data_IF_027841110771
#
_entry.id   IF_027841110771
#
_cell.length_a   1.000
_cell.length_b   1.000
_cell.length_c   1.000
_cell.angle_alpha   90.00
_cell.angle_beta   90.00
_cell.angle_gamma   90.00
#
_symmetry.space_group_name_H-M   'P 1'
#
loop_
_entity.id
_entity.type
_entity.pdbx_description
1 polymer ?
#
# COMPACT_ATOMS: atom_id res chain seq x y z
N UNK A 1 8.28 14.48 14.97
CA UNK A 1 7.71 15.16 16.33
C UNK A 1 7.58 16.36 16.63
N UNK A 2 8.93 16.36 16.99
CA UNK A 2 9.62 17.88 17.75
C UNK A 2 9.60 18.88 17.57
N UNK A 3 8.96 19.36 16.15
CA UNK A 3 9.40 20.93 15.68
C UNK A 3 8.10 21.61 15.65
N UNK A 4 7.06 20.17 15.89
CA UNK A 4 5.80 20.60 15.81
C UNK A 4 5.14 21.87 16.93
N UNK A 5 5.56 21.02 17.99
CA UNK A 5 5.04 21.70 19.42
C UNK A 5 5.55 22.73 19.35
N UNK A 6 6.68 23.71 19.41
CA UNK A 6 7.39 24.66 19.35
C UNK A 6 6.60 25.55 18.78
N UNK A 7 6.35 25.13 17.36
CA UNK A 7 5.52 26.23 16.27
C UNK A 7 4.27 26.37 16.80
N UNK A 8 3.35 25.33 17.28
CA UNK A 8 2.36 25.89 17.77
C UNK A 8 2.26 26.80 19.10
N UNK A 9 2.78 26.32 19.79
CA UNK A 9 3.59 27.08 20.84
C UNK A 9 3.82 28.53 20.69
N UNK A 10 4.69 28.73 19.36
CA UNK A 10 4.83 30.08 19.11
C UNK A 10 3.60 30.79 18.24
N UNK A 11 3.12 29.95 17.56
CA UNK A 11 1.65 30.90 16.94
C UNK A 11 0.49 31.00 18.32
N UNK A 12 0.88 30.55 19.64
CA UNK A 12 0.01 30.92 20.69
C UNK A 12 1.01 32.10 21.49
N UNK A 13 1.81 31.59 21.78
CA UNK A 13 2.59 32.89 22.05
C UNK A 13 2.78 34.21 20.99
N UNK A 14 2.67 34.36 20.30
CA UNK A 14 2.53 35.51 19.02
C UNK A 14 1.63 36.39 19.47
N UNK A 15 0.14 35.26 19.54
CA UNK A 15 -0.92 35.92 19.40
C UNK A 15 -2.25 35.82 20.58
N UNK A 16 -1.46 35.22 21.86
CA UNK A 16 -2.29 34.94 22.88
C UNK A 16 -3.37 36.04 23.25
N UNK A 17 -3.10 37.44 23.19
CA UNK A 17 -4.05 38.08 23.36
C UNK A 17 -5.42 37.92 22.42
N UNK A 18 -5.21 37.82 20.99
CA UNK A 18 -5.85 38.14 19.87
C UNK A 18 -6.48 36.91 20.21
N UNK A 19 -5.83 35.73 20.56
CA UNK A 19 -6.71 34.15 20.58
C UNK A 19 -7.84 34.18 21.77
N UNK A 20 -7.68 35.14 22.98
CA UNK A 20 -8.29 34.90 24.13
C UNK A 20 -9.35 36.17 23.87
N UNK A 21 -9.35 36.66 23.08
CA UNK A 21 -10.27 37.84 23.06
C UNK A 21 -10.96 38.25 21.88
N UNK A 22 -10.74 37.43 20.78
CA UNK A 22 -11.69 37.25 19.25
C UNK A 22 -11.98 35.91 18.96
N UNK A 23 -13.50 35.43 19.78
CA UNK A 23 -13.49 33.96 19.57
C UNK A 23 -13.76 33.61 17.79
N UNK A 24 -14.03 34.60 16.62
CA UNK A 24 -13.78 34.50 15.30
C UNK A 24 -12.64 34.05 14.90
N UNK A 25 -11.39 34.89 15.63
CA UNK A 25 -10.08 34.49 15.39
C UNK A 25 -9.88 32.95 15.88
N UNK A 26 -10.13 32.67 17.04
CA UNK A 26 -9.77 31.64 17.76
C UNK A 26 -10.35 30.33 16.61
N UNK A 27 -11.50 30.07 16.54
CA UNK A 27 -12.43 29.43 15.50
C UNK A 27 -11.29 28.74 14.22
N UNK A 28 -10.99 29.66 13.79
CA UNK A 28 -10.42 30.16 12.40
C UNK A 28 -9.37 29.39 12.74
N UNK A 29 -8.11 30.13 13.71
CA UNK A 29 -6.81 29.70 13.75
C UNK A 29 -6.81 28.13 13.89
N UNK A 30 -7.73 27.08 15.16
CA UNK A 30 -8.23 26.17 15.39
C UNK A 30 -8.76 25.18 14.37
N UNK A 31 -9.43 25.75 13.02
CA UNK A 31 -9.73 24.94 11.92
C UNK A 31 -8.55 25.35 10.96
N UNK A 32 -7.61 26.15 11.24
CA UNK A 32 -6.75 25.39 9.90
C UNK A 32 -5.61 24.91 10.56
N UNK A 33 -5.55 24.43 11.95
CA UNK A 33 -4.06 23.72 12.41
C UNK A 33 -4.74 22.57 12.35
N UNK A 34 -5.99 22.31 12.74
CA UNK A 34 -6.81 21.07 12.73
C UNK A 34 -6.44 20.17 11.23
N UNK A 35 -7.09 21.49 9.89
CA UNK A 35 -7.29 20.59 8.81
C UNK A 35 -5.47 20.21 8.51
N UNK A 36 -4.47 21.00 9.10
CA UNK A 36 -3.07 20.92 8.65
C UNK A 36 -2.72 19.20 9.19
N UNK A 37 -2.97 19.20 10.66
CA UNK A 37 -2.79 18.09 11.63
C UNK A 37 -3.67 17.00 11.08
N UNK A 38 -5.05 17.18 10.79
CA UNK A 38 -5.41 15.69 10.52
C UNK A 38 -6.12 15.13 9.41
N UNK A 39 -5.41 16.15 8.48
CA UNK A 39 -5.93 16.17 7.10
C UNK A 39 -4.37 15.60 5.77
N UNK A 40 -4.04 17.07 6.07
CA UNK A 40 -2.79 17.60 5.23
C UNK A 40 -1.19 16.75 5.67
N UNK A 41 -1.09 16.65 7.32
CA UNK A 41 0.51 15.71 7.25
C UNK A 41 0.00 14.55 7.18
N UNK A 42 -1.10 13.36 7.32
CA UNK A 42 -1.88 12.72 6.70
C UNK A 42 -1.28 11.99 5.91
N UNK A 43 -1.40 12.87 4.71
CA UNK A 43 -1.56 12.40 3.09
C UNK A 43 -0.02 12.89 2.90
N UNK A 44 0.65 13.86 3.58
CA UNK A 44 2.26 14.07 3.12
C UNK A 44 2.94 12.49 3.91
N UNK A 45 2.67 12.19 5.02
CA UNK A 45 3.24 10.97 5.88
C UNK A 45 3.18 9.99 5.04
N UNK A 46 1.86 9.94 4.40
CA UNK A 46 1.48 8.50 3.76
C UNK A 46 2.78 8.73 2.03
N UNK A 47 2.02 10.23 1.49
CA UNK A 47 3.28 10.12 0.06
C UNK A 47 4.63 10.42 0.55
N UNK A 48 5.46 10.66 1.62
CA UNK A 48 7.11 10.82 1.47
C UNK A 48 6.85 9.09 2.11
N UNK A 49 6.37 8.51 2.58
CA UNK A 49 6.71 6.91 3.20
C UNK A 49 6.40 5.97 2.24
N UNK A 50 5.52 6.43 0.82
CA UNK A 50 5.89 5.44 -0.65
C UNK A 50 6.65 5.85 -1.23
N UNK A 51 7.15 7.02 -1.38
CA UNK A 51 8.22 7.40 -2.48
C UNK A 51 9.97 7.41 -1.83
N UNK A 52 9.68 6.47 -0.83
CA UNK A 52 10.97 6.44 -0.14
C UNK A 52 11.82 8.06 -0.24
N UNK A 53 11.70 8.84 0.12
CA UNK A 53 11.85 10.53 0.32
C UNK A 53 12.77 10.18 1.67
N UNK A 54 13.99 10.59 1.64
CA UNK A 54 15.00 10.30 2.65
C UNK A 54 14.03 11.18 4.00
N UNK A 55 14.53 11.21 5.30
CA UNK A 55 13.97 11.93 6.41
C UNK A 55 14.17 13.23 6.59
N UNK A 56 15.09 13.89 5.40
CA UNK A 56 15.22 15.15 5.90
C UNK A 56 14.12 15.31 4.99
N UNK A 57 13.22 15.18 3.66
CA UNK A 57 12.34 15.73 3.05
C UNK A 57 11.15 15.54 3.44
N UNK A 58 10.93 14.70 4.79
CA UNK A 58 9.94 14.11 5.51
C UNK A 58 10.10 15.37 6.63
N UNK A 59 10.74 15.87 7.12
CA UNK A 59 11.11 17.00 8.13
C UNK A 59 10.51 18.64 7.14
N UNK A 60 11.74 18.90 5.98
CA UNK A 60 10.95 19.98 5.71
C UNK A 60 9.78 20.41 4.80
N UNK A 61 9.20 19.47 4.03
CA UNK A 61 8.25 19.57 3.81
C UNK A 61 6.69 19.84 4.66
N UNK A 62 7.37 19.30 6.29
CA UNK A 62 6.37 19.38 6.80
C UNK A 62 6.19 21.17 7.52
N UNK A 63 7.37 21.25 7.65
CA UNK A 63 8.10 22.86 7.75
C UNK A 63 7.37 23.82 7.11
N UNK A 64 7.91 23.40 5.91
CA UNK A 64 7.15 24.74 4.53
C UNK A 64 5.60 24.48 4.99
N UNK A 65 5.04 23.62 4.89
CA UNK A 65 3.72 23.37 5.14
C UNK A 65 3.13 24.51 6.55
N UNK A 66 3.56 24.04 7.87
CA UNK A 66 3.24 24.83 9.18
C UNK A 66 3.67 26.08 8.74
N UNK A 67 5.01 26.90 8.07
CA UNK A 67 5.34 27.78 7.97
C UNK A 67 4.33 28.57 6.70
N UNK A 68 3.25 28.13 5.81
CA UNK A 68 2.09 28.29 4.88
C UNK A 68 0.83 28.55 6.39
N UNK A 69 0.69 27.80 7.15
CA UNK A 69 -0.35 27.91 7.76
C UNK A 69 0.07 28.91 8.89
N UNK A 70 1.01 29.20 9.70
CA UNK A 70 1.04 30.34 10.45
C UNK A 70 1.57 31.27 9.98
N UNK A 71 1.39 31.47 8.32
CA UNK A 71 1.53 32.76 7.81
C UNK A 71 0.01 33.25 7.36
N UNK A 72 -0.91 32.33 6.89
CA UNK A 72 -2.09 32.20 6.80
C UNK A 72 -2.32 32.96 8.08
N UNK A 73 -2.32 32.35 9.36
CA UNK A 73 -3.00 32.99 10.58
C UNK A 73 -2.33 34.09 10.93
N UNK A 74 -1.17 34.74 10.29
CA UNK A 74 -0.69 35.69 11.21
C UNK A 74 -1.51 36.93 9.84
N UNK A 75 -1.75 36.48 8.90
CA UNK A 75 -1.78 37.81 8.04
C UNK A 75 -2.91 38.14 8.04
N UNK A 76 -3.15 39.71 7.80
CA UNK A 76 -3.66 40.76 7.95
C UNK A 76 -5.32 40.23 7.71
N UNK A 77 -5.37 39.19 6.51
CA UNK A 77 -6.88 38.78 6.71
C UNK A 77 -7.06 38.12 7.59
N UNK A 78 -6.97 37.19 7.89
CA UNK A 78 -7.20 36.54 9.22
C UNK A 78 -7.55 37.01 10.87
N UNK A 79 -6.70 38.10 10.44
CA UNK A 79 -6.45 38.91 11.69
C UNK A 79 -8.04 39.88 12.05
N UNK A 80 -8.30 39.78 10.99
CA UNK A 80 -9.90 40.90 10.99
C UNK A 80 -10.83 39.87 10.51
N UNK A 81 -11.04 38.55 11.35
CA UNK A 81 -12.33 37.64 11.43
C UNK A 81 -13.44 38.16 10.99
N UNK A 82 -14.73 37.41 10.44
CA UNK A 82 -16.00 37.68 10.45
C UNK A 82 -16.68 36.01 10.81
N UNK A 83 -17.42 36.49 11.42
CA UNK A 83 -18.22 35.13 11.63
C UNK A 83 -18.28 34.64 10.32
N UNK A 84 -18.40 35.08 9.16
CA UNK A 84 -18.62 34.31 7.74
C UNK A 84 -17.24 33.61 8.03
N UNK A 85 -15.96 34.21 7.58
CA UNK A 85 -14.64 33.51 7.79
C UNK A 85 -14.32 32.42 8.36
N UNK A 86 -15.15 32.85 10.31
CA UNK A 86 -15.10 31.07 11.24
C UNK A 86 -15.98 30.22 10.53
N UNK A 87 -16.82 30.85 10.37
CA UNK A 87 -18.32 29.40 9.70
C UNK A 87 -17.14 28.85 8.41
N UNK A 88 -16.93 29.35 7.85
CA UNK A 88 -16.11 28.51 6.43
C UNK A 88 -14.99 27.99 6.62
N UNK A 89 -13.96 28.15 7.75
CA UNK A 89 -12.63 27.35 8.02
C UNK A 89 -13.44 26.47 9.12
N UNK A 90 -13.99 26.37 9.98
CA UNK A 90 -15.09 25.27 10.74
C UNK A 90 -15.60 24.14 9.57
N UNK A 91 -16.37 24.68 8.64
CA UNK A 91 -17.29 24.18 7.21
C UNK A 91 -15.78 22.93 6.86
N UNK A 92 -14.97 23.84 6.01
CA UNK A 92 -13.65 22.97 5.68
C UNK A 92 -12.79 22.56 6.65
N UNK A 93 -12.71 22.55 7.80
CA UNK A 93 -12.39 21.62 8.67
C UNK A 93 -12.82 20.60 8.81
N UNK A 94 -14.20 20.67 9.15
CA UNK A 94 -15.38 18.95 9.28
C UNK A 94 -15.53 18.22 8.15
N UNK A 95 -15.54 19.30 6.84
CA UNK A 95 -14.91 18.43 5.60
C UNK A 95 -14.07 17.78 5.00
N UNK A 96 -13.10 18.61 5.84
CA UNK A 96 -11.16 17.36 5.71
C UNK A 96 -11.32 16.50 6.76
N UNK A 97 -11.97 16.70 7.88
CA UNK A 97 -12.18 15.06 8.67
C UNK A 97 -13.14 14.19 8.13
N UNK A 98 -14.09 14.70 7.40
CA UNK A 98 -14.76 13.78 6.57
C UNK A 98 -14.40 12.76 5.25
N UNK A 99 -13.44 13.71 4.40
CA UNK A 99 -12.73 13.68 3.93
C UNK A 99 -11.26 12.44 4.23
N UNK A 100 -11.00 12.60 5.18
CA UNK A 100 -10.05 11.68 5.92
C UNK A 100 -10.35 10.42 6.30
N UNK A 101 -11.39 10.47 7.06
CA UNK A 101 -11.99 9.13 7.13
C UNK A 101 -12.94 8.32 6.54
N UNK A 102 -13.59 9.30 5.59
CA UNK A 102 -15.20 8.47 4.53
C UNK A 102 -14.10 8.09 3.19
N UNK A 103 -12.78 8.92 2.89
CA UNK A 103 -12.73 8.48 1.44
C UNK A 103 -10.90 8.40 1.71
N UNK A 104 -10.26 8.28 2.96
CA UNK A 104 -8.69 7.57 3.16
C UNK A 104 -8.27 6.62 1.91
N UNK A 105 -8.98 5.72 1.82
CA UNK A 105 -8.78 4.57 0.77
C UNK A 105 -8.44 5.26 -0.82
N UNK A 106 -9.71 6.10 -1.34
CA UNK A 106 -9.61 6.94 -2.40
C UNK A 106 -8.73 8.07 -2.41
N UNK A 107 -8.00 9.18 -1.58
CA UNK A 107 -7.40 9.59 -1.51
C UNK A 107 -6.30 8.86 -1.67
N UNK A 108 -5.55 8.26 -1.08
CA UNK A 108 -4.21 7.57 -1.46
C UNK A 108 -3.90 6.92 -2.32
N UNK A 109 -5.05 6.20 -2.69
CA UNK A 109 -5.02 5.20 -4.43
C UNK A 109 -4.76 6.84 -5.28
N UNK A 110 -5.52 8.11 -5.52
CA UNK A 110 -5.35 8.80 -6.12
C UNK A 110 -3.69 10.01 -6.11
N UNK A 111 -3.02 9.92 -4.68
CA UNK A 111 -1.83 10.08 -4.42
C UNK A 111 -1.02 9.15 -4.97
N UNK A 112 -1.05 7.31 -5.00
CA UNK A 112 -0.08 6.83 -5.64
C UNK A 112 -0.27 6.65 -7.34
N UNK A 113 -1.05 7.37 -7.94
CA UNK A 113 -1.70 7.23 -9.31
C UNK A 113 -1.10 8.53 -9.88
N UNK A 114 -1.40 9.59 -9.20
CA UNK A 114 -1.00 10.74 -9.72
C UNK A 114 0.82 11.44 -9.67
N UNK A 115 1.06 10.25 -8.12
CA UNK A 115 2.44 10.61 -8.35
C UNK A 115 3.40 9.36 -8.83
N UNK A 116 2.91 8.90 -9.79
CA UNK A 116 3.50 8.06 -10.65
C UNK A 116 4.00 6.88 -10.12
N UNK A 117 3.57 5.96 -8.78
CA UNK A 117 3.91 4.81 -8.79
C UNK A 117 3.89 3.60 -9.26
N UNK A 118 2.71 3.59 -9.94
CA UNK A 118 2.39 2.46 -11.05
C UNK A 118 2.97 2.87 -12.59
N UNK A 119 4.21 2.11 -12.74
CA UNK A 119 5.28 2.54 -14.27
C UNK A 119 4.28 1.36 -14.99
N UNK A 120 5.08 1.38 -16.11
CA UNK A 120 4.76 0.59 -17.40
C UNK A 120 4.71 -1.28 -16.92
N UNK A 121 3.77 -2.27 -17.59
CA UNK A 121 3.87 -3.28 -17.21
C UNK A 121 5.37 -3.81 -17.58
N UNK A 122 5.80 -4.86 -17.14
CA UNK A 122 7.11 -5.19 -17.36
C UNK A 122 6.98 -6.17 -18.34
N UNK A 123 7.97 -5.96 -20.40
CA UNK A 123 7.94 -7.15 -21.11
C UNK A 123 8.23 -7.80 -20.42
N UNK A 124 6.82 -8.86 -19.51
CA UNK A 124 7.65 -10.27 -19.54
C UNK A 124 7.14 -10.91 -20.80
N UNK A 125 8.41 -11.24 -21.64
CA UNK A 125 8.24 -12.21 -22.60
C UNK A 125 7.40 -13.26 -21.59
N UNK A 126 6.41 -14.32 -21.84
CA UNK A 126 5.51 -15.05 -21.39
C UNK A 126 6.91 -16.09 -21.80
N UNK A 127 7.63 -16.71 -21.36
CA UNK A 127 8.18 -18.18 -22.34
C UNK A 127 7.12 -18.97 -22.21
N UNK A 128 7.38 -19.74 -23.20
CA UNK A 128 6.40 -20.73 -24.12
C UNK A 128 6.84 -21.33 -23.20
N UNK A 129 5.58 -22.45 -21.93
CA UNK A 129 6.38 -23.34 -21.28
C UNK A 129 6.33 -24.55 -22.06
N UNK A 130 6.87 -25.32 -22.39
CA UNK A 130 7.03 -26.45 -23.51
C UNK A 130 6.24 -27.71 -22.69
N UNK A 131 6.08 -27.86 -21.70
CA UNK A 131 5.24 -28.62 -20.62
C UNK A 131 3.90 -28.88 -20.86
N UNK A 132 3.54 -30.16 -20.08
CA UNK A 132 2.39 -30.16 -19.63
C UNK A 132 1.75 -28.91 -18.66
N UNK A 133 0.36 -28.45 -18.16
CA UNK A 133 -0.07 -27.67 -17.06
C UNK A 133 -1.61 -27.90 -17.20
N UNK A 134 -1.60 -28.20 -15.62
CA UNK A 134 -3.11 -28.01 -15.29
C UNK A 134 -3.69 -26.91 -14.72
N UNK A 135 -4.68 -26.32 -15.11
CA UNK A 135 -5.18 -25.55 -14.83
C UNK A 135 -5.96 -25.57 -13.10
N UNK A 136 -5.56 -24.34 -12.23
CA UNK A 136 -5.92 -23.82 -10.50
C UNK A 136 -7.33 -23.10 -11.11
N UNK A 137 -8.38 -23.57 -10.01
CA UNK A 137 -8.99 -22.01 -9.90
C UNK A 137 -9.55 -22.17 -8.89
N UNK A 138 -9.18 -20.36 -8.18
CA UNK A 138 -9.82 -20.16 -7.06
C UNK A 138 -10.84 -19.82 -7.02
N UNK A 139 -11.98 -20.47 -5.77
CA UNK A 139 -13.01 -20.78 -5.59
C UNK A 139 -13.65 -19.34 -5.03
N UNK A 140 -12.89 -18.50 -4.01
CA UNK A 140 -13.00 -17.68 -3.11
C UNK A 140 -12.35 -16.35 -3.45
N UNK A 141 -10.79 -16.62 -4.62
CA UNK A 141 -10.24 -15.58 -4.67
C UNK A 141 -10.56 -15.05 -6.15
N UNK A 142 -11.32 -15.35 -6.84
CA UNK A 142 -11.33 -15.37 -8.38
C UNK A 142 -11.07 -14.85 -9.57
N UNK A 143 -9.74 -15.92 -9.20
CA UNK A 143 -8.43 -16.32 -10.20
C UNK A 143 -8.50 -17.73 -10.88
N UNK A 144 -7.61 -17.91 -11.74
CA UNK A 144 -6.98 -19.11 -12.25
C UNK A 144 -5.49 -19.26 -12.55
N UNK A 145 -4.87 -19.97 -12.21
CA UNK A 145 -3.50 -20.07 -12.75
C UNK A 145 -3.42 -21.37 -13.69
N UNK A 146 -2.62 -21.39 -14.32
CA UNK A 146 -1.97 -22.84 -15.06
C UNK A 146 -0.67 -23.31 -14.32
N UNK A 147 -0.75 -24.26 -13.61
CA UNK A 147 0.51 -24.96 -12.95
C UNK A 147 1.05 -25.93 -13.69
N UNK A 148 1.93 -26.08 -13.44
CA UNK A 148 2.54 -27.43 -14.20
C UNK A 148 2.74 -28.64 -13.65
N UNK A 149 2.56 -29.93 -14.67
CA UNK A 149 1.98 -30.84 -13.77
C UNK A 149 2.69 -31.83 -12.65
N UNK A 150 3.93 -31.22 -12.66
CA UNK A 150 5.18 -32.35 -11.87
C UNK A 150 5.04 -31.44 -10.76
N UNK A 151 4.13 -30.00 -10.32
CA UNK A 151 4.13 -29.44 -9.41
C UNK A 151 3.13 -30.24 -8.30
N UNK A 152 3.21 -30.60 -7.11
CA UNK A 152 2.47 -31.85 -6.71
C UNK A 152 1.65 -30.95 -5.51
N UNK A 153 0.03 -31.15 -5.57
CA UNK A 153 -1.27 -30.27 -4.93
C UNK A 153 -0.67 -30.57 -3.62
N UNK A 154 -0.58 -29.89 -2.52
CA UNK A 154 -1.05 -30.26 -1.41
C UNK A 154 -2.12 -29.14 -0.68
N UNK A 155 -2.65 -29.53 0.23
CA UNK A 155 -3.04 -28.78 1.55
C UNK A 155 -2.58 -28.63 2.67
N UNK A 156 -3.22 -27.20 3.15
CA UNK A 156 -2.66 -26.77 4.79
C UNK A 156 -3.31 -27.44 5.52
N UNK A 157 -3.53 -27.08 6.60
CA UNK A 157 -3.90 -27.16 8.17
C UNK A 157 -5.10 -26.59 8.03
N UNK A 158 -5.24 -25.14 7.47
CA UNK A 158 -6.11 -24.63 7.28
C UNK A 158 -7.19 -24.72 5.76
N UNK A 159 -6.74 -26.19 5.29
CA UNK A 159 -7.40 -26.78 4.19
C UNK A 159 -7.16 -25.49 2.85
N UNK A 160 -5.88 -24.75 2.89
CA UNK A 160 -5.55 -23.79 1.87
C UNK A 160 -4.82 -24.85 1.20
N UNK A 161 -5.46 -24.74 -0.09
CA UNK A 161 -4.49 -25.35 -1.20
C UNK A 161 -3.10 -24.85 -1.45
N UNK A 162 -2.07 -25.36 -1.83
CA UNK A 162 0.03 -24.93 -2.01
C UNK A 162 0.18 -26.21 -3.28
N UNK A 163 0.93 -25.95 -4.12
CA UNK A 163 1.49 -26.40 -4.79
C UNK A 163 3.56 -26.42 -4.22
N UNK A 164 3.93 -28.05 -4.74
CA UNK A 164 5.43 -27.85 -4.17
C UNK A 164 6.13 -28.54 -5.33
N UNK A 165 7.32 -28.24 -5.69
CA UNK A 165 8.39 -28.78 -6.11
C UNK A 165 8.89 -29.41 -5.19
N UNK A 166 9.41 -31.11 -5.29
CA UNK A 166 10.05 -31.73 -4.79
C UNK A 166 11.59 -32.19 -5.48
N UNK A 167 12.35 -33.04 -5.05
CA UNK A 167 13.36 -33.74 -5.65
C UNK A 167 14.37 -34.13 -4.34
N UNK A 168 14.26 -35.65 -4.61
CA UNK A 168 15.19 -36.61 -3.52
C UNK A 168 14.31 -36.21 -2.03
N UNK A 169 13.19 -35.53 -1.52
CA UNK A 169 12.69 -34.86 -0.30
C UNK A 169 13.38 -33.44 -0.14
N UNK A 170 13.75 -32.91 -1.34
CA UNK A 170 14.32 -31.54 -0.86
C UNK A 170 13.38 -31.30 -1.53
N UNK A 171 12.98 -30.37 -0.92
CA UNK A 171 11.33 -29.00 -0.97
C UNK A 171 12.53 -27.71 -2.15
N UNK A 172 11.97 -27.67 -3.57
CA UNK A 172 12.89 -26.79 -4.16
C UNK A 172 12.23 -25.27 -4.16
N UNK A 173 10.89 -25.38 -4.47
CA UNK A 173 9.65 -24.36 -4.37
C UNK A 173 8.06 -24.32 -3.87
N UNK A 174 7.83 -23.70 -3.23
CA UNK A 174 6.73 -23.68 -3.03
C UNK A 174 5.49 -22.38 -3.55
N UNK A 175 4.52 -22.70 -4.05
CA UNK A 175 3.40 -21.76 -4.33
C UNK A 175 2.13 -22.10 -3.62
N UNK A 176 1.74 -21.06 -2.90
CA UNK A 176 0.86 -20.85 -2.01
C UNK A 176 -0.19 -19.06 -2.85
N UNK A 177 -1.19 -20.00 -3.53
CA UNK A 177 -2.30 -18.96 -4.09
C UNK A 177 -2.95 -18.34 -3.18
N UNK A 178 -3.14 -17.20 -2.84
CA UNK A 178 -3.50 -16.80 -1.77
C UNK A 178 -5.04 -15.58 -1.99
N UNK A 179 -5.66 -14.65 -1.32
CA UNK A 179 -6.54 -13.63 -1.29
C UNK A 179 -6.77 -13.30 -0.17
N UNK A 180 -7.55 -11.75 -0.34
CA UNK A 180 -7.45 -10.54 1.16
C UNK A 180 -7.74 -9.74 0.85
N UNK A 181 -9.40 -10.00 0.49
CA UNK A 181 -10.44 -8.85 -0.24
C UNK A 181 -10.25 -8.38 1.16
N UNK A 182 -11.59 -6.78 0.80
CA UNK A 182 -11.87 -6.15 1.51
C UNK A 182 -11.13 -5.57 2.68
N UNK A 183 -9.69 -5.43 2.37
CA UNK A 183 -9.24 -4.64 3.47
C UNK A 183 -8.98 -3.25 3.86
N UNK A 184 -9.51 -2.84 3.09
CA UNK A 184 -9.71 -1.00 2.95
C UNK A 184 -7.85 -0.39 2.63
N UNK A 185 -6.74 -1.39 2.52
CA UNK A 185 -5.45 -1.45 2.52
C UNK A 185 -5.13 -1.04 1.22
N UNK A 186 -3.94 -0.16 0.57
CA UNK A 186 -4.00 0.16 -0.81
C UNK A 186 -2.98 0.36 -1.01
N UNK A 187 -2.75 -0.82 -2.34
CA UNK A 187 -1.19 -1.85 -3.10
C UNK A 187 -0.14 -1.18 -2.26
N UNK A 188 0.45 0.49 -2.19
CA UNK A 188 1.61 0.77 -1.99
C UNK A 188 1.75 0.38 -0.62
N UNK A 189 0.27 0.84 0.28
CA UNK A 189 1.06 0.33 1.97
C UNK A 189 1.75 -1.37 2.50
N UNK A 190 0.67 -2.15 0.73
CA UNK A 190 0.99 -3.63 1.29
C UNK A 190 2.57 -3.57 0.92
N UNK A 191 3.11 -3.02 -0.63
CA UNK A 191 4.38 -3.38 -0.89
C UNK A 191 5.26 -2.14 0.29
N UNK A 192 4.76 -1.47 0.93
CA UNK A 192 5.56 -0.82 2.19
C UNK A 192 5.95 -1.93 3.33
N UNK A 193 4.98 -2.62 3.31
CA UNK A 193 4.90 -3.19 5.00
C UNK A 193 6.06 -4.66 4.34
N UNK A 194 5.41 -5.25 3.22
CA UNK A 194 5.79 -6.43 2.44
C UNK A 194 8.11 -5.89 2.76
N UNK A 195 8.35 -4.81 2.61
CA UNK A 195 9.55 -4.50 2.24
C UNK A 195 9.93 -4.29 3.68
N UNK A 196 9.34 -3.63 4.92
CA UNK A 196 9.64 -3.70 5.94
C UNK A 196 10.26 -4.78 6.47
N UNK A 197 9.13 -5.78 6.75
CA UNK A 197 9.05 -7.12 6.77
C UNK A 197 10.15 -7.88 6.10
N UNK A 198 10.77 -7.71 4.91
CA UNK A 198 11.92 -8.33 4.31
C UNK A 198 13.17 -7.60 4.88
N UNK A 199 13.13 -6.31 5.20
CA UNK A 199 14.62 -6.12 6.01
C UNK A 199 14.40 -7.10 7.43
N UNK A 200 13.36 -7.08 8.16
CA UNK A 200 13.64 -7.85 9.18
C UNK A 200 14.40 -9.06 9.26
N UNK A 201 13.38 -9.62 8.05
CA UNK A 201 14.19 -11.17 8.05
C UNK A 201 15.78 -10.64 7.19
N UNK A 202 16.23 -9.76 6.93
CA UNK A 202 17.51 -9.67 6.30
C UNK A 202 17.51 -9.82 5.01
N UNK A 203 16.33 -9.77 4.33
CA UNK A 203 16.37 -9.92 2.86
C UNK A 203 16.11 -8.58 2.34
N UNK A 204 17.13 -8.35 0.83
CA UNK A 204 16.63 -7.40 -0.14
C UNK A 204 15.11 -7.76 -0.82
N UNK A 205 14.98 -6.75 -0.51
CA UNK A 205 13.68 -6.63 -1.25
C UNK A 205 13.26 -5.71 -2.27
N UNK A 206 13.12 -5.81 -3.56
CA UNK A 206 12.16 -4.79 -4.79
C UNK A 206 11.14 -5.04 -5.29
N UNK A 207 10.42 -4.35 -6.10
CA UNK A 207 9.19 -4.35 -6.38
C UNK A 207 8.76 -3.71 -7.74
N UNK A 208 7.88 -4.05 -8.31
CA UNK A 208 7.74 -3.60 -9.59
C UNK A 208 6.02 -3.22 -10.07
N UNK A 209 5.90 -2.57 -9.96
CA UNK A 209 4.52 -2.00 -9.69
C UNK A 209 3.75 -1.45 -11.14
N UNK A 210 2.79 -1.75 -11.49
CA UNK A 210 1.88 -1.61 -12.83
C UNK A 210 0.51 -1.72 -12.58
N UNK A 211 -0.04 -0.76 -13.94
CA UNK A 211 -1.41 -1.20 -13.77
C UNK A 211 -1.90 -2.14 -15.28
N UNK A 212 -2.76 -2.94 -14.99
CA UNK A 212 -3.15 -3.77 -15.64
C UNK A 212 -4.87 -3.84 -15.95
N UNK A 213 -4.84 -3.30 -16.99
CA UNK A 213 -6.55 -2.83 -17.27
C UNK A 213 -6.87 -1.77 -15.85
N UNK A 214 -7.68 -2.45 -15.32
CA UNK A 214 -8.28 -1.58 -14.14
C UNK A 214 -8.08 -1.99 -12.65
N UNK A 215 -6.94 -3.02 -12.41
CA UNK A 215 -6.16 -3.48 -11.48
C UNK A 215 -4.59 -2.76 -11.23
N UNK A 216 -4.60 -2.86 -10.19
CA UNK A 216 -3.20 -2.28 -9.38
C UNK A 216 -2.27 -3.53 -9.36
N UNK A 217 -1.13 -3.97 -10.03
CA UNK A 217 -0.68 -5.50 -10.66
C UNK A 217 0.85 -4.58 -9.50
N UNK A 218 1.48 -5.55 -8.36
CA UNK A 218 3.30 -5.61 -8.10
C UNK A 218 3.76 -6.73 -8.29
N UNK A 219 5.12 -7.02 -8.94
CA UNK A 219 5.49 -8.09 -8.11
C UNK A 219 6.71 -7.52 -7.49
N UNK A 220 6.72 -8.58 -5.93
CA UNK A 220 7.77 -8.36 -5.00
C UNK A 220 8.71 -9.41 -4.75
N UNK A 221 10.01 -8.74 -5.09
CA UNK A 221 10.97 -9.86 -4.81
C UNK A 221 11.72 -9.77 -3.46
N UNK A 222 12.38 -10.62 -2.73
CA UNK A 222 12.61 -10.69 -1.50
C UNK A 222 13.73 -11.91 -1.53
N UNK A 223 15.19 -11.66 -1.47
CA UNK A 223 15.98 -12.13 -1.76
C UNK A 223 17.09 -12.12 0.05
N UNK A 224 17.12 -13.39 -0.30
CA UNK A 224 17.70 -13.64 1.96
C UNK A 224 19.55 -12.92 1.20
N UNK A 225 19.97 -11.91 2.23
CA UNK A 225 20.94 -11.40 2.01
C UNK A 225 22.15 -12.23 3.16
N UNK A 226 21.96 -13.51 3.50
CA UNK A 226 22.48 -14.69 4.34
C UNK A 226 21.84 -15.91 4.38
N UNK A 227 22.49 -17.10 4.09
CA UNK A 227 22.41 -18.33 4.04
C UNK A 227 20.88 -18.82 4.98
N UNK A 228 19.41 -18.20 4.94
CA UNK A 228 18.37 -18.30 5.39
C UNK A 228 17.58 -19.08 4.38
N UNK A 229 16.83 -20.11 4.43
CA UNK A 229 15.89 -20.35 4.10
C UNK A 229 14.41 -19.93 3.86
N UNK A 230 13.66 -19.71 3.09
CA UNK A 230 14.00 -19.79 1.80
C UNK A 230 14.79 -18.90 0.92
N UNK A 231 15.68 -19.14 -0.17
CA UNK A 231 16.50 -18.00 -0.68
C UNK A 231 15.93 -16.83 -0.63
N UNK A 232 14.54 -17.07 -1.95
CA UNK A 232 14.03 -16.00 -2.49
C UNK A 232 12.33 -16.31 -2.27
N UNK A 233 11.70 -14.86 -2.34
CA UNK A 233 10.51 -14.96 -1.91
C UNK A 233 9.83 -14.18 -2.76
N UNK A 234 8.80 -14.47 -3.92
CA UNK A 234 7.99 -13.68 -4.78
C UNK A 234 6.59 -13.72 -4.85
N UNK A 235 5.88 -12.54 -4.83
CA UNK A 235 5.00 -12.10 -4.70
C UNK A 235 4.36 -11.26 -5.85
N UNK A 236 3.27 -11.64 -6.30
CA UNK A 236 2.11 -11.26 -7.27
C UNK A 236 1.35 -11.01 -6.79
N UNK A 237 1.08 -9.63 -6.63
CA UNK A 237 0.20 -9.32 -5.95
C UNK A 237 -0.92 -8.44 -6.63
N UNK A 238 -2.20 -8.40 -6.84
CA UNK A 238 -3.53 -7.45 -7.46
C UNK A 238 -4.42 -7.18 -6.81
N UNK A 239 -4.72 -6.03 -6.72
CA UNK A 239 -5.47 -5.18 -5.96
C UNK A 239 -7.03 -4.46 -6.72
N UNK A 240 -7.78 -4.49 -7.29
CA UNK A 240 -9.08 -4.01 -7.83
C UNK A 240 -9.32 -2.91 -7.30
N UNK A 241 -9.23 -1.91 -7.31
CA UNK A 241 -9.51 -0.65 -6.57
C UNK A 241 -10.89 -0.40 -6.42
N UNK A 242 -11.92 -1.09 -7.64
CA UNK A 242 -13.60 -1.14 -7.56
C UNK A 242 -13.81 -1.87 -7.14
N UNK A 243 -13.66 -2.95 -7.28
CA UNK A 243 -14.21 -4.21 -6.69
C UNK A 243 -13.76 -5.15 -5.47
N UNK A 244 -12.96 -4.64 -4.88
CA UNK A 244 -11.88 -4.95 -3.54
C UNK A 244 -11.44 -6.73 -3.52
N UNK A 245 -11.25 -6.92 -4.71
CA UNK A 245 -10.71 -7.82 -5.21
C UNK A 245 -9.15 -8.00 -4.88
N UNK A 246 -8.58 -8.21 -3.63
CA UNK A 246 -7.36 -8.73 -4.26
C UNK A 246 -6.79 -10.42 -3.97
N UNK A 247 -5.48 -10.19 -4.80
CA UNK A 247 -5.16 -12.18 -5.06
C UNK A 247 -3.75 -11.59 -4.31
N UNK A 248 -3.05 -12.33 -4.29
CA UNK A 248 -1.64 -12.87 -3.37
C UNK A 248 -1.23 -13.96 -3.66
N UNK A 249 -0.21 -13.96 -4.89
CA UNK A 249 0.55 -15.46 -5.04
C UNK A 249 1.95 -15.39 -4.68
N UNK A 250 2.08 -16.08 -3.81
CA UNK A 250 3.11 -15.95 -3.06
C UNK A 250 4.09 -17.50 -3.43
N UNK A 251 5.08 -17.03 -3.98
CA UNK A 251 6.36 -18.64 -3.87
C UNK A 251 7.56 -18.24 -2.94
N UNK A 252 7.80 -19.18 -2.33
CA UNK A 252 9.04 -19.44 -1.93
C UNK A 252 9.88 -20.17 -3.18
N UNK A 253 11.39 -19.87 -2.55
CA UNK A 253 12.28 -20.85 -3.83
C UNK A 253 13.42 -20.48 -2.70
N UNK A 254 13.82 -22.43 -2.53
CA UNK A 254 14.52 -22.70 -1.77
C UNK A 254 16.52 -23.63 -2.71
N UNK A 255 15.44 -23.42 -3.85
CA UNK A 255 17.06 -23.38 -4.77
C UNK A 255 17.27 -22.48 -5.76
N UNK A 256 18.77 -22.26 -5.98
CA UNK A 256 18.92 -21.28 -6.87
C UNK A 256 19.06 -21.81 -8.46
N UNK A 257 17.93 -22.33 -9.00
CA UNK A 257 17.86 -23.13 -10.19
C UNK A 257 16.95 -22.23 -11.24
N UNK A 258 17.48 -22.27 -12.19
CA UNK A 258 17.17 -21.06 -13.33
C UNK A 258 16.04 -21.77 -13.80
N UNK A 259 15.61 -23.21 -14.09
CA UNK A 259 14.52 -23.30 -14.55
C UNK A 259 13.01 -23.69 -14.09
N UNK A 260 13.35 -23.27 -12.55
CA UNK A 260 12.37 -23.12 -11.35
C UNK A 260 11.90 -21.90 -11.74
N UNK A 261 12.55 -20.59 -11.48
CA UNK A 261 12.42 -19.56 -11.99
C UNK A 261 11.56 -19.09 -13.09
N UNK A 262 11.93 -19.82 -14.10
CA UNK A 262 11.25 -19.73 -15.92
C UNK A 262 9.63 -20.56 -15.53
N UNK A 263 9.67 -21.71 -14.77
CA UNK A 263 7.92 -22.25 -14.45
C UNK A 263 7.58 -20.94 -13.92
N UNK A 264 8.08 -20.76 -12.36
CA UNK A 264 7.04 -19.30 -11.81
C UNK A 264 6.85 -18.55 -12.62
N UNK A 265 7.94 -17.65 -13.76
CA UNK A 265 7.09 -16.84 -14.49
C UNK A 265 6.38 -16.96 -15.02
N UNK A 266 6.51 -18.60 -15.92
CA UNK A 266 5.08 -19.01 -16.88
C UNK A 266 3.84 -19.17 -15.84
N UNK A 267 3.76 -19.41 -14.95
CA UNK A 267 2.79 -19.64 -13.54
C UNK A 267 2.26 -18.09 -13.60
N UNK A 268 3.07 -17.04 -13.11
CA UNK A 268 3.00 -15.63 -13.47
C UNK A 268 2.12 -15.28 -14.54
N UNK A 269 2.84 -15.50 -15.56
CA UNK A 269 2.05 -15.30 -16.89
C UNK A 269 0.49 -15.62 -17.35
N UNK A 270 0.46 -16.62 -16.60
CA UNK A 270 -1.25 -17.59 -16.89
C UNK A 270 -2.08 -16.99 -16.11
N UNK A 271 -1.56 -16.09 -15.01
CA UNK A 271 -2.56 -15.77 -14.10
C UNK A 271 -4.07 -15.11 -14.85
N UNK A 272 -4.59 -15.43 -14.61
CA UNK A 272 -6.22 -15.28 -15.22
C UNK A 272 -7.07 -14.12 -13.96
N UNK A 273 -7.54 -13.46 -14.20
CA UNK A 273 -8.56 -12.49 -13.06
C UNK A 273 -9.91 -12.89 -13.42
N UNK A 274 -10.93 -13.57 -12.99
CA UNK A 274 -12.45 -13.81 -13.29
C UNK A 274 -13.21 -12.78 -12.37
N UNK A 275 -14.05 -12.17 -12.61
CA UNK A 275 -15.12 -10.71 -11.89
C UNK A 275 -15.77 -12.04 -10.83
N UNK A 276 -15.51 -11.38 -9.54
CA UNK A 276 -16.26 -12.06 -8.72
C UNK A 276 -18.15 -11.43 -8.33
N UNK A 277 -18.58 -11.92 -8.47
CA UNK A 277 -19.96 -11.24 -8.17
C UNK A 277 -19.53 -10.38 -6.87
N UNK A 278 -20.69 -8.98 -6.94
CA UNK A 278 -20.44 -8.24 -6.28
C UNK A 278 -21.97 -8.28 -5.50
N UNK A 279 -21.54 -8.26 -3.43
CA UNK A 279 -20.37 -7.98 -3.25
C UNK A 279 -19.76 -9.54 -3.09
N UNK A 280 -18.26 -8.81 -2.60
CA UNK A 280 -17.45 -10.26 -3.05
C UNK A 280 -17.06 -10.75 -1.65
N UNK A 281 -17.20 -12.08 -1.71
CA UNK A 281 -16.97 -13.07 -0.79
C UNK A 281 -16.05 -12.23 0.35
N UNK A 282 -15.79 -12.56 1.55
CA UNK A 282 -14.67 -12.57 2.33
C UNK A 282 -13.77 -13.62 1.93
N UNK A 283 -12.07 -13.40 1.26
CA UNK A 283 -10.88 -14.08 1.41
C UNK A 283 -10.15 -13.69 2.35
N UNK A 284 -9.56 -14.11 3.39
CA UNK A 284 -8.52 -13.86 4.32
C UNK A 284 -7.24 -15.04 4.05
N UNK A 285 -7.05 -15.76 3.49
CA UNK A 285 -6.57 -17.09 3.46
C UNK A 285 -4.48 -16.54 3.31
N UNK A 286 -4.40 -15.02 3.35
CA UNK A 286 -3.29 -15.05 3.66
C UNK A 286 -3.03 -14.96 4.98
N UNK A 287 -3.99 -15.29 5.95
CA UNK A 287 -3.53 -15.20 7.34
C UNK A 287 -3.51 -17.11 7.85
N UNK A 288 -3.66 -17.92 6.96
CA UNK A 288 -3.77 -19.27 6.94
C UNK A 288 -2.05 -19.78 7.48
N UNK A 289 -1.41 -18.83 6.70
CA UNK A 289 0.31 -19.28 6.57
C UNK A 289 1.21 -18.42 7.83
N UNK A 290 0.25 -17.98 8.75
CA UNK A 290 0.85 -17.41 9.96
C UNK A 290 0.60 -18.08 11.40
#
# INVERSE_FOLDING_TARGET
MNVLIPLALALILINHQKIRDDQYYRFSVLSIVGITYFFIFRYIDYYLSIFTLGDIWHSITKVIVVLIAVGICLSPWMTKSTTVKAGVCVFLFVVSIFAAFGFDRLIKIAITDLGGYFGEPPKIGAPEYAGDAVRYVSDTGGYSLSIPIHWEKRSHESQADYFVIQHEDITLAELRPRCFHETGIVMAEVIKNLKADALIESRLAESHCFKQAQAHVCLVKSIASAPISPLERWRWLVMNPKTQQNIDIDVLIYSDNTAIKDEINFVFSSLKINSLPTPTPTCLTSMDWF
#
